data_IF_378927714062
#
_entry.id   IF_378927714062
#
_cell.length_a   1.000
_cell.length_b   1.000
_cell.length_c   1.000
_cell.angle_alpha   90.00
_cell.angle_beta   90.00
_cell.angle_gamma   90.00
#
_symmetry.space_group_name_H-M   'P 1'
#
loop_
_entity.id
_entity.type
_entity.pdbx_description
1 polymer ?
#
# COMPACT_ATOMS: atom_id res chain seq x y z
N UNK A 1 -33.10 41.70 9.10
CA UNK A 1 -32.48 41.23 10.41
C UNK A 1 -33.40 40.41 11.36
N UNK A 2 -33.87 38.82 11.12
CA UNK A 2 -34.55 37.87 12.03
C UNK A 2 -34.05 37.92 13.40
N UNK A 3 -35.02 38.52 14.69
CA UNK A 3 -34.66 38.51 15.68
C UNK A 3 -34.26 36.91 16.51
N UNK A 4 -33.14 37.30 17.35
CA UNK A 4 -32.40 35.98 17.83
C UNK A 4 -33.57 34.98 18.58
N UNK A 5 -34.74 35.68 19.46
CA UNK A 5 -36.14 34.71 19.79
C UNK A 5 -36.07 33.98 18.52
N UNK A 6 -36.75 34.37 17.50
CA UNK A 6 -37.39 34.15 16.51
C UNK A 6 -36.65 32.72 15.85
N UNK A 7 -35.15 32.70 15.82
CA UNK A 7 -34.44 31.72 15.47
C UNK A 7 -34.25 30.61 16.19
N UNK A 8 -34.30 30.94 17.58
CA UNK A 8 -34.37 30.09 18.60
C UNK A 8 -35.84 29.12 18.74
N UNK A 9 -37.14 29.67 18.67
CA UNK A 9 -38.28 28.92 18.74
C UNK A 9 -38.09 28.18 17.36
N UNK A 10 -37.76 28.69 16.24
CA UNK A 10 -37.67 27.44 15.12
C UNK A 10 -36.87 26.53 15.26
N UNK A 11 -35.41 27.09 15.54
CA UNK A 11 -34.73 25.47 15.92
C UNK A 11 -35.41 24.75 16.61
N UNK A 12 -36.10 24.61 18.05
CA UNK A 12 -36.91 24.25 19.06
C UNK A 12 -37.91 23.70 18.12
N UNK A 13 -38.58 24.00 17.48
CA UNK A 13 -39.48 23.15 16.91
C UNK A 13 -39.57 22.78 15.32
N UNK A 14 -37.87 22.47 15.11
CA UNK A 14 -37.36 21.77 14.20
C UNK A 14 -37.07 20.45 14.54
N UNK A 15 -36.63 20.80 15.74
CA UNK A 15 -36.00 19.10 16.91
C UNK A 15 -37.08 18.69 17.38
N UNK A 16 -38.11 19.40 17.64
CA UNK A 16 -39.51 18.54 18.54
C UNK A 16 -39.92 17.75 17.12
N UNK A 17 -39.85 18.27 16.26
CA UNK A 17 -40.12 17.47 14.73
C UNK A 17 -39.79 16.47 14.13
N UNK A 18 -38.41 16.66 14.37
CA UNK A 18 -37.19 15.76 13.79
C UNK A 18 -37.63 14.30 14.37
N UNK A 19 -38.10 14.63 16.09
CA UNK A 19 -37.76 13.82 17.24
C UNK A 19 -39.45 13.40 17.00
N UNK A 20 -40.41 13.93 16.88
CA UNK A 20 -41.46 13.07 16.49
C UNK A 20 -41.71 12.34 15.26
N UNK A 21 -41.02 12.44 13.97
CA UNK A 21 -40.44 12.19 12.78
C UNK A 21 -39.72 10.35 13.33
N UNK A 22 -39.18 10.64 14.08
CA UNK A 22 -38.06 9.45 14.69
C UNK A 22 -38.94 8.67 15.47
N UNK A 23 -39.79 9.06 16.43
CA UNK A 23 -40.38 8.03 17.11
C UNK A 23 -41.68 7.42 16.40
N UNK A 24 -42.36 7.86 15.36
CA UNK A 24 -43.16 7.08 13.84
C UNK A 24 -42.50 6.28 13.70
N UNK A 25 -41.46 6.68 13.00
CA UNK A 25 -40.31 5.68 12.26
C UNK A 25 -39.88 4.23 13.13
N UNK A 26 -39.70 4.63 14.23
CA UNK A 26 -39.64 3.65 15.16
C UNK A 26 -40.52 2.36 15.45
N UNK A 27 -41.61 3.61 16.37
CA UNK A 27 -42.92 2.84 16.70
C UNK A 27 -42.88 1.93 15.01
N UNK A 28 -43.35 2.10 13.85
CA UNK A 28 -43.57 1.95 12.35
C UNK A 28 -42.88 0.35 12.24
N UNK A 29 -41.12 0.51 12.41
CA UNK A 29 -40.15 -0.37 12.86
C UNK A 29 -40.35 -1.69 13.74
N UNK A 30 -41.35 -1.43 14.75
CA UNK A 30 -41.51 -2.28 15.63
C UNK A 30 -42.60 -2.82 15.59
N UNK A 31 -43.66 -2.41 14.44
CA UNK A 31 -44.87 -3.44 14.49
C UNK A 31 -44.68 -3.76 13.29
N UNK A 32 -43.53 -3.47 12.13
CA UNK A 32 -43.72 -4.26 10.75
C UNK A 32 -41.84 -4.42 10.59
N UNK A 33 -41.48 -5.47 11.42
CA UNK A 33 -39.76 -5.83 11.07
C UNK A 33 -39.22 -6.06 9.81
N UNK A 34 -40.13 -6.59 9.19
CA UNK A 34 -39.52 -7.29 7.61
C UNK A 34 -40.06 -5.96 6.54
N UNK A 35 -40.33 -4.98 7.26
CA UNK A 35 -40.52 -3.99 6.14
C UNK A 35 -39.28 -3.52 6.00
N UNK A 36 -38.97 -3.38 4.93
CA UNK A 36 -37.37 -2.75 4.19
C UNK A 36 -38.16 -1.43 3.70
N UNK A 37 -38.07 -0.39 3.38
CA UNK A 37 -38.03 0.76 2.69
C UNK A 37 -37.69 0.72 1.44
N UNK A 38 -36.86 -0.06 0.92
CA UNK A 38 -36.53 -0.50 -0.25
C UNK A 38 -37.32 -1.70 -0.79
N UNK A 39 -38.07 -1.88 -0.63
CA UNK A 39 -39.23 -2.79 -1.28
C UNK A 39 -40.40 -2.36 -2.07
N UNK A 40 -40.57 -0.80 -1.18
CA UNK A 40 -41.65 -0.42 -1.82
C UNK A 40 -41.34 0.42 -3.25
N UNK A 41 -40.37 0.25 -4.25
CA UNK A 41 -40.10 0.98 -5.09
C UNK A 41 -39.84 -0.51 -6.34
N UNK A 42 -39.63 -1.65 -5.74
CA UNK A 42 -39.67 -2.46 -6.69
C UNK A 42 -41.30 -3.22 -7.56
N UNK A 43 -42.21 -2.28 -6.87
CA UNK A 43 -43.42 -3.41 -7.18
C UNK A 43 -44.62 -2.54 -8.16
N UNK A 44 -43.63 -2.02 -9.23
CA UNK A 44 -44.33 -0.76 -9.81
C UNK A 44 -43.74 -1.96 -11.17
N UNK A 45 -44.47 -3.05 -11.72
CA UNK A 45 -44.80 -3.49 -12.74
C UNK A 45 -46.03 -4.31 -12.77
N UNK A 46 -47.17 -4.03 -13.41
CA UNK A 46 -48.27 -4.90 -13.45
C UNK A 46 -48.08 -6.26 -13.98
N UNK A 47 -48.78 -7.38 -12.67
CA UNK A 47 -48.73 -8.36 -13.25
C UNK A 47 -50.00 -8.85 -14.20
N UNK A 48 -49.99 -9.84 -15.18
CA UNK A 48 -51.33 -10.24 -15.67
C UNK A 48 -50.97 -11.73 -16.14
N UNK A 49 -51.74 -12.84 -16.10
CA UNK A 49 -51.77 -13.71 -15.23
C UNK A 49 -51.36 -14.98 -16.33
N UNK A 50 -51.03 -16.22 -15.69
CA UNK A 50 -50.11 -17.30 -16.66
C UNK A 50 -52.09 -18.52 -16.87
N UNK A 51 -51.56 -19.41 -17.45
CA UNK A 51 -50.77 -19.56 -19.02
C UNK A 51 -51.99 -20.54 -20.07
N UNK A 52 -51.73 -20.26 -21.35
CA UNK A 52 -52.29 -21.40 -22.08
C UNK A 52 -50.91 -21.40 -23.19
N UNK A 53 -51.20 -22.49 -23.71
CA UNK A 53 -49.88 -23.38 -24.66
C UNK A 53 -50.16 -22.43 -25.91
N UNK A 54 -48.55 -22.88 -26.40
CA UNK A 54 -48.25 -23.05 -27.90
C UNK A 54 -46.60 -22.96 -28.18
N UNK A 55 -46.07 -23.93 -28.60
CA UNK A 55 -45.33 -24.59 -29.73
C UNK A 55 -44.04 -23.62 -29.76
N UNK A 56 -42.56 -23.74 -29.73
CA UNK A 56 -41.41 -23.98 -30.03
C UNK A 56 -41.11 -22.52 -30.91
N UNK A 57 -40.08 -21.89 -30.34
CA UNK A 57 -38.71 -21.02 -31.65
C UNK A 57 -37.72 -21.05 -30.40
N UNK A 58 -36.48 -21.06 -31.08
CA UNK A 58 -34.88 -20.97 -30.75
C UNK A 58 -34.92 -19.21 -30.25
N UNK A 59 -34.42 -19.34 -28.74
CA UNK A 59 -33.19 -17.76 -28.76
C UNK A 59 -32.51 -18.27 -27.38
N UNK A 60 -30.90 -17.91 -27.21
CA UNK A 60 -30.11 -17.90 -26.38
C UNK A 60 -30.68 -17.62 -24.94
N UNK A 61 -30.01 -18.26 -23.89
CA UNK A 61 -30.07 -17.34 -22.26
C UNK A 61 -28.84 -16.08 -22.57
N UNK A 62 -29.68 -14.78 -22.05
CA UNK A 62 -28.66 -13.75 -21.36
C UNK A 62 -27.95 -14.31 -19.83
N UNK A 63 -26.95 -13.89 -19.57
CA UNK A 63 -25.99 -13.74 -18.79
C UNK A 63 -26.14 -13.53 -17.34
N UNK A 64 -27.61 -13.92 -16.67
CA UNK A 64 -27.40 -12.88 -15.03
C UNK A 64 -27.17 -14.02 -14.32
N UNK A 65 -27.35 -15.47 -14.56
CA UNK A 65 -26.13 -16.15 -13.55
C UNK A 65 -25.11 -16.54 -13.44
N UNK A 66 -24.38 -16.17 -14.90
CA UNK A 66 -22.84 -15.90 -14.91
C UNK A 66 -22.35 -14.65 -13.50
N UNK A 67 -23.20 -13.82 -13.81
CA UNK A 67 -22.56 -12.28 -12.64
C UNK A 67 -22.50 -12.90 -11.51
N UNK A 68 -23.23 -13.60 -10.77
CA UNK A 68 -23.40 -13.83 -9.41
C UNK A 68 -22.64 -15.25 -9.08
N UNK A 69 -22.39 -16.14 -10.07
CA UNK A 69 -21.23 -17.13 -9.85
C UNK A 69 -19.65 -16.51 -9.72
N UNK A 70 -19.38 -15.32 -10.51
CA UNK A 70 -18.01 -14.89 -10.91
C UNK A 70 -17.76 -14.26 -9.65
N UNK A 71 -18.62 -13.66 -8.56
CA UNK A 71 -18.39 -12.97 -7.34
C UNK A 71 -18.38 -13.49 -6.59
N UNK A 72 -18.54 -14.91 -6.47
CA UNK A 72 -18.48 -16.00 -5.53
C UNK A 72 -16.84 -16.45 -5.54
N UNK A 73 -17.14 -16.56 -7.05
CA UNK A 73 -15.20 -17.95 -7.06
C UNK A 73 -14.05 -16.41 -6.98
N UNK A 74 -14.90 -14.95 -6.96
CA UNK A 74 -13.87 -13.94 -6.64
C UNK A 74 -13.43 -14.14 -4.96
N UNK A 75 -14.36 -14.12 -4.43
CA UNK A 75 -14.58 -13.91 -2.89
C UNK A 75 -13.47 -15.17 -2.58
N UNK A 76 -13.84 -16.11 -2.89
CA UNK A 76 -13.28 -17.57 -2.61
C UNK A 76 -11.52 -17.23 -3.14
N UNK A 77 -11.23 -16.80 -4.18
CA UNK A 77 -9.59 -16.46 -4.32
C UNK A 77 -9.28 -15.15 -3.66
N UNK A 78 -9.62 -14.48 -3.03
CA UNK A 78 -9.52 -13.45 -2.13
C UNK A 78 -9.26 -14.07 -0.29
N UNK A 79 -9.44 -15.70 -0.23
CA UNK A 79 -9.18 -16.29 1.35
C UNK A 79 -7.89 -16.88 1.10
N UNK A 80 -7.56 -17.78 -0.04
CA UNK A 80 -7.00 -19.25 0.07
C UNK A 80 -6.50 -19.40 -1.58
N UNK A 81 -6.16 -18.80 -2.24
CA UNK A 81 -5.69 -18.59 -3.47
C UNK A 81 -4.12 -18.43 -3.80
N UNK A 82 -3.80 -19.86 -3.65
CA UNK A 82 -2.00 -19.81 -4.49
C UNK A 82 -2.17 -18.55 -5.49
N UNK A 83 -1.17 -17.70 -5.95
CA UNK A 83 -0.98 -16.68 -6.51
C UNK A 83 -1.29 -16.85 -7.72
N UNK A 84 -1.93 -16.31 -8.87
CA UNK A 84 -2.73 -17.00 -10.00
C UNK A 84 -2.58 -15.92 -10.98
N UNK A 85 -1.77 -15.02 -11.22
CA UNK A 85 -1.01 -13.99 -11.72
C UNK A 85 0.56 -14.45 -11.85
N UNK A 86 1.05 -13.36 -12.67
CA UNK A 86 2.50 -13.66 -13.05
C UNK A 86 3.67 -12.34 -12.23
N UNK A 87 3.55 -12.34 -10.88
CA UNK A 87 4.78 -11.90 -10.10
C UNK A 87 6.11 -12.57 -10.76
N UNK A 88 6.74 -11.35 -11.76
CA UNK A 88 7.74 -12.38 -11.96
C UNK A 88 8.87 -12.06 -11.48
N UNK A 89 9.64 -10.80 -12.51
CA UNK A 89 11.02 -9.89 -11.91
C UNK A 89 10.49 -8.73 -10.88
N UNK A 90 9.64 -8.44 -10.87
CA UNK A 90 9.24 -7.36 -10.45
C UNK A 90 7.60 -6.96 -9.88
N UNK A 91 7.41 -6.36 -9.14
CA UNK A 91 6.01 -5.97 -8.03
C UNK A 91 5.86 -4.44 -7.24
N UNK A 92 4.91 -3.69 -7.69
CA UNK A 92 4.89 -3.07 -6.48
C UNK A 92 3.83 -3.14 -5.60
N UNK A 93 4.05 -2.88 -4.41
CA UNK A 93 3.04 -3.36 -3.18
C UNK A 93 3.00 -2.08 -2.16
N UNK A 94 1.45 -1.76 -2.01
CA UNK A 94 0.75 -1.29 -1.10
C UNK A 94 0.09 -2.05 -0.08
N UNK A 95 0.60 -1.40 1.26
CA UNK A 95 0.00 -1.89 2.77
C UNK A 95 -0.68 -1.28 3.47
N UNK A 96 -2.03 -1.73 3.43
CA UNK A 96 -3.09 -0.31 4.21
C UNK A 96 -4.59 -1.35 4.81
N UNK A 97 -4.03 -1.67 6.13
CA UNK A 97 -4.97 -2.00 7.34
C UNK A 97 -6.64 -1.64 7.31
N UNK A 98 -6.69 -0.49 6.55
CA UNK A 98 -7.92 0.60 6.59
C UNK A 98 -8.21 1.24 5.25
N UNK A 99 -9.09 0.93 4.62
CA UNK A 99 -9.48 1.57 3.52
C UNK A 99 -9.57 3.21 3.85
N UNK A 100 -9.29 3.97 2.95
CA UNK A 100 -9.78 5.44 2.90
C UNK A 100 -10.14 5.86 1.18
N UNK A 101 -11.00 6.66 1.23
CA UNK A 101 -11.76 7.15 -0.04
C UNK A 101 -10.45 7.79 -1.23
N UNK A 102 -9.07 8.05 -0.90
CA UNK A 102 -8.22 8.38 -1.44
C UNK A 102 -7.43 7.66 -2.01
N UNK A 103 -7.69 6.18 -1.31
CA UNK A 103 -6.47 4.86 -1.43
C UNK A 103 -6.85 4.38 -3.34
N UNK A 104 -7.79 4.74 -3.35
CA UNK A 104 -8.26 3.87 -5.28
C UNK A 104 -8.14 4.78 -5.72
N UNK A 105 -7.56 5.41 -6.18
CA UNK A 105 -7.08 6.89 -7.14
C UNK A 105 -5.97 7.01 -7.06
N UNK A 106 -5.19 6.77 -5.49
CA UNK A 106 -3.89 6.61 -5.79
C UNK A 106 -2.81 5.38 -6.05
N UNK A 107 -4.07 4.04 -5.91
CA UNK A 107 -3.29 3.38 -6.43
C UNK A 107 -3.12 3.13 -8.19
N UNK A 108 -4.26 3.56 -8.44
CA UNK A 108 -4.79 3.83 -10.14
C UNK A 108 -3.92 4.68 -10.76
N UNK A 109 -3.46 5.33 -10.17
CA UNK A 109 -2.50 6.70 -10.64
C UNK A 109 -0.72 5.91 -10.57
N UNK A 110 -0.59 5.26 -9.68
CA UNK A 110 0.73 4.19 -9.49
C UNK A 110 0.46 3.42 -10.90
N UNK A 111 -0.71 2.71 -10.90
CA UNK A 111 -0.66 1.84 -11.99
C UNK A 111 -0.55 2.20 -13.42
N UNK A 112 -0.90 3.16 -13.31
CA UNK A 112 -0.77 4.45 -14.97
C UNK A 112 0.91 5.00 -14.86
N UNK A 113 1.15 5.21 -13.91
CA UNK A 113 2.66 5.73 -14.12
C UNK A 113 3.64 4.53 -14.15
N UNK A 114 3.79 3.55 -13.61
CA UNK A 114 4.39 2.40 -13.75
C UNK A 114 4.12 1.18 -14.77
N UNK A 115 3.11 1.33 -15.48
CA UNK A 115 2.25 0.98 -16.57
C UNK A 115 2.32 -1.02 -16.50
N UNK A 116 1.37 -1.19 -17.24
CA UNK A 116 0.66 -2.67 -17.15
C UNK A 116 2.40 -3.83 -17.12
N UNK A 117 3.64 -3.46 -16.78
CA UNK A 117 4.49 -4.32 -16.37
C UNK A 117 4.59 -4.36 -14.83
N UNK A 118 4.07 -3.74 -14.45
CA UNK A 118 4.75 -3.72 -12.64
C UNK A 118 2.96 -3.95 -12.37
N UNK A 119 3.07 -4.80 -11.68
CA UNK A 119 1.24 -5.65 -11.08
C UNK A 119 1.62 -5.26 -9.63
N UNK A 120 0.62 -4.46 -9.18
CA UNK A 120 0.15 -4.48 -7.79
C UNK A 120 -0.59 -5.04 -7.14
N UNK A 121 0.33 -5.34 -5.71
CA UNK A 121 -0.61 -5.56 -4.88
C UNK A 121 -1.24 -5.15 -3.61
N UNK A 122 -2.57 -4.99 -3.36
CA UNK A 122 -2.99 -4.54 -2.74
C UNK A 122 -3.25 -5.31 -0.99
N UNK A 123 -2.42 -4.92 -0.14
CA UNK A 123 -2.19 -5.87 1.50
C UNK A 123 -2.71 -5.01 1.90
N UNK A 124 -4.48 -5.68 2.54
CA UNK A 124 -5.28 -5.46 3.35
C UNK A 124 -6.19 -5.87 4.31
N UNK A 125 -6.80 -5.68 5.45
CA UNK A 125 -7.62 -5.85 6.74
C UNK A 125 -8.45 -7.03 5.67
N UNK A 126 -9.17 -8.22 6.43
CA UNK A 126 -10.14 -8.95 6.09
C UNK A 126 -11.56 -8.09 6.13
N UNK A 127 -11.55 -7.30 6.51
CA UNK A 127 -12.90 -6.53 6.62
C UNK A 127 -12.62 -5.06 5.70
N UNK A 128 -11.36 -4.94 5.27
CA UNK A 128 -11.21 -4.10 4.22
C UNK A 128 -11.38 -4.09 2.98
N UNK A 129 -11.48 -5.50 2.61
CA UNK A 129 -10.88 -6.30 1.08
C UNK A 129 -11.90 -6.21 0.36
N UNK A 130 -13.44 -6.13 0.82
CA UNK A 130 -14.32 -5.83 -0.33
C UNK A 130 -14.61 -4.20 -0.59
N UNK A 131 -13.91 -3.44 0.21
CA UNK A 131 -14.52 -1.80 -0.18
C UNK A 131 -13.27 -1.91 -1.67
N UNK A 132 -11.86 -2.46 -1.65
CA UNK A 132 -11.78 -2.43 -3.14
C UNK A 132 -12.38 -2.89 -4.44
N UNK A 133 -13.39 -3.72 -4.01
CA UNK A 133 -13.99 -4.29 -5.23
C UNK A 133 -15.07 -3.47 -5.96
N UNK A 134 -15.61 -2.06 -4.47
CA UNK A 134 -16.57 -2.07 -5.35
C UNK A 134 -16.52 -0.49 -6.57
N UNK A 135 -15.04 -0.40 -6.79
CA UNK A 135 -14.24 0.21 -7.57
C UNK A 135 -14.73 -0.05 -8.93
N UNK A 136 -14.95 0.66 -9.75
CA UNK A 136 -15.31 -0.09 -11.54
C UNK A 136 -14.02 -0.02 -12.42
N UNK A 137 -12.90 1.29 -11.78
CA UNK A 137 -11.95 1.69 -12.67
C UNK A 137 -10.86 0.38 -11.80
N UNK A 138 -10.82 0.46 -10.42
CA UNK A 138 -9.96 -1.17 -10.17
C UNK A 138 -10.53 -2.45 -10.60
N UNK A 139 -11.66 -2.80 -10.55
CA UNK A 139 -12.27 -3.73 -11.03
C UNK A 139 -11.71 -4.04 -12.25
N UNK A 140 -11.54 -3.19 -13.38
CA UNK A 140 -10.62 -3.86 -14.42
C UNK A 140 -9.35 -4.25 -14.38
N UNK A 141 -8.41 -3.76 -13.61
CA UNK A 141 -7.01 -4.04 -13.24
C UNK A 141 -7.02 -5.25 -12.29
N UNK A 142 -8.18 -5.45 -11.58
CA UNK A 142 -8.33 -6.59 -11.06
C UNK A 142 -8.89 -7.64 -11.80
N UNK A 143 -9.72 -7.58 -12.70
CA UNK A 143 -9.92 -8.63 -14.01
C UNK A 143 -9.01 -9.14 -14.72
N UNK A 144 -7.70 -8.25 -15.25
CA UNK A 144 -6.89 -8.57 -16.43
C UNK A 144 -5.62 -8.65 -15.58
N UNK A 145 -6.07 -8.92 -14.12
CA UNK A 145 -4.67 -9.81 -13.29
C UNK A 145 -3.51 -8.50 -12.81
N UNK A 146 -3.43 -7.37 -13.24
CA UNK A 146 -2.56 -6.23 -13.28
C UNK A 146 -2.06 -6.17 -11.85
N UNK A 147 -4.01 -6.08 -11.26
CA UNK A 147 -3.73 -5.47 -9.79
C UNK A 147 -4.11 -6.92 -8.97
N UNK A 148 -3.78 -7.24 -7.76
CA UNK A 148 -4.37 -8.04 -7.03
C UNK A 148 -4.76 -7.39 -5.43
N UNK A 149 -5.69 -7.84 -4.89
CA UNK A 149 -6.22 -7.67 -3.16
C UNK A 149 -6.07 -8.50 -2.69
N UNK A 150 -5.68 -8.55 -1.30
CA UNK A 150 -4.58 -9.98 -0.53
C UNK A 150 -4.76 -9.16 0.61
N UNK A 151 -5.43 -10.48 1.23
CA UNK A 151 -5.99 -10.29 3.19
C UNK A 151 -4.45 -10.56 3.69
N UNK A 152 -4.33 -9.89 4.54
CA UNK A 152 -2.82 -9.38 6.13
C UNK A 152 -3.18 -10.85 6.76
N UNK A 153 -2.12 -11.85 6.85
CA UNK A 153 -2.28 -12.49 8.04
C UNK A 153 -3.16 -12.06 9.09
N UNK A 154 -3.92 -12.88 9.71
CA UNK A 154 -4.26 -12.92 10.99
C UNK A 154 -4.00 -11.98 12.23
N UNK A 155 -2.77 -12.49 12.36
CA UNK A 155 -1.83 -11.84 13.33
C UNK A 155 -1.00 -10.72 13.46
N UNK A 156 -0.99 -10.39 11.99
CA UNK A 156 -0.62 -9.24 11.94
C UNK A 156 -1.90 -7.26 12.08
N UNK A 157 -1.59 -7.35 13.27
CA UNK A 157 -1.77 -6.25 13.85
C UNK A 157 -1.14 -4.53 12.83
N UNK A 158 -1.55 -4.30 12.30
CA UNK A 158 -1.29 -2.85 11.57
C UNK A 158 -1.93 -1.63 12.41
N UNK A 159 -1.50 -1.72 13.45
CA UNK A 159 -2.40 -0.88 14.25
C UNK A 159 -1.55 0.66 14.62
N UNK A 160 -0.18 0.52 14.78
CA UNK A 160 0.54 2.00 14.68
C UNK A 160 2.20 1.95 13.81
N UNK A 161 2.74 3.05 13.67
CA UNK A 161 4.09 2.80 13.27
C UNK A 161 4.88 1.50 13.58
N UNK A 162 4.99 1.31 14.79
CA UNK A 162 5.98 0.31 15.03
C UNK A 162 5.56 -1.07 14.53
N UNK A 163 4.06 -1.22 15.02
CA UNK A 163 3.55 -2.86 13.80
C UNK A 163 4.04 -2.70 12.42
N UNK A 164 4.02 -1.88 11.86
CA UNK A 164 4.37 -1.32 10.68
C UNK A 164 5.90 -1.77 10.25
N UNK A 165 7.06 -1.17 10.84
CA UNK A 165 8.41 -1.62 11.02
C UNK A 165 8.58 -2.73 11.38
N UNK A 166 7.93 -3.45 12.58
CA UNK A 166 7.53 -5.01 12.70
C UNK A 166 7.65 -6.13 11.40
N UNK A 167 6.47 -5.83 10.92
CA UNK A 167 6.15 -6.42 10.26
C UNK A 167 6.75 -6.26 8.59
N UNK A 168 7.56 -5.19 8.30
CA UNK A 168 8.56 -4.66 7.10
C UNK A 168 9.68 -6.01 7.34
N UNK A 169 9.91 -5.58 8.65
CA UNK A 169 11.45 -6.26 9.25
C UNK A 169 10.74 -8.56 9.40
N UNK A 170 9.37 -8.64 8.90
CA UNK A 170 9.69 -10.13 8.80
C UNK A 170 9.56 -10.65 7.45
N UNK A 171 10.22 -11.73 7.52
CA UNK A 171 10.75 -12.58 6.17
C UNK A 171 9.72 -12.80 5.83
N UNK A 172 8.42 -13.36 6.21
CA UNK A 172 7.04 -13.96 5.30
C UNK A 172 6.87 -12.56 4.41
N UNK A 173 6.56 -11.11 4.45
CA UNK A 173 5.92 -10.14 3.48
C UNK A 173 7.27 -10.88 2.24
N UNK A 174 8.49 -10.82 2.17
CA UNK A 174 9.48 -11.06 1.29
C UNK A 174 9.46 -12.43 0.95
N UNK A 175 9.18 -13.48 1.23
CA UNK A 175 8.63 -14.56 1.09
C UNK A 175 7.51 -14.18 0.17
N UNK A 176 6.24 -14.26 0.50
CA UNK A 176 5.17 -13.76 -0.09
C UNK A 176 5.25 -13.08 -1.37
N UNK A 177 6.40 -12.26 -1.60
CA UNK A 177 6.75 -11.60 -2.88
C UNK A 177 7.47 -12.37 -3.96
N UNK A 178 8.08 -13.67 -3.51
CA UNK A 178 8.50 -14.27 -4.54
C UNK A 178 7.52 -14.84 -5.66
N UNK A 179 8.43 -14.57 -6.95
CA UNK A 179 9.96 -14.59 -7.14
C UNK A 179 10.55 -13.52 -7.79
N UNK A 180 9.43 -12.15 -7.57
CA UNK A 180 9.92 -10.76 -7.54
C UNK A 180 11.62 -10.15 -6.99
N UNK A 181 12.18 -9.92 -7.78
CA UNK A 181 13.20 -9.48 -7.20
C UNK A 181 13.59 -8.05 -6.90
N UNK A 182 12.31 -7.43 -8.00
CA UNK A 182 12.57 -5.56 -7.54
C UNK A 182 11.52 -5.87 -6.77
N UNK A 183 11.05 -5.16 -5.39
CA UNK A 183 9.60 -4.77 -4.53
C UNK A 183 9.95 -3.13 -4.51
N UNK A 184 8.93 -2.79 -5.38
CA UNK A 184 7.93 -0.95 -4.73
C UNK A 184 7.72 -1.22 -4.07
N UNK A 185 8.01 -0.54 -2.55
CA UNK A 185 7.01 -0.52 -1.48
C UNK A 185 6.44 0.80 -1.98
N UNK A 186 5.10 1.61 -1.34
CA UNK A 186 4.33 2.94 -1.39
C UNK A 186 3.73 2.86 -0.63
N UNK A 187 3.37 4.12 0.33
CA UNK A 187 2.61 4.05 1.52
C UNK A 187 1.63 5.04 0.76
N UNK A 188 0.16 5.37 1.57
CA UNK A 188 -0.87 6.39 0.90
C UNK A 188 0.01 7.64 1.37
N UNK A 189 0.69 8.11 2.15
CA UNK A 189 1.53 9.49 1.80
C UNK A 189 2.84 9.69 1.03
N UNK A 190 2.59 8.40 -0.02
CA UNK A 190 3.72 8.92 -1.32
C UNK A 190 3.08 8.90 -2.53
N UNK A 191 3.84 9.80 -3.80
CA UNK A 191 3.42 9.49 -4.58
C UNK A 191 4.67 9.66 -6.00
N UNK A 192 4.27 8.65 -7.23
CA UNK A 192 4.81 9.12 -8.38
C UNK A 192 4.28 9.97 -8.92
N UNK A 193 5.41 10.79 -9.49
CA UNK A 193 4.90 11.99 -10.22
C UNK A 193 5.30 11.72 -11.93
N UNK A 194 3.58 12.04 -12.65
CA UNK A 194 3.67 11.68 -13.80
C UNK A 194 4.47 12.04 -14.92
N UNK A 195 4.88 13.56 -14.31
CA UNK A 195 5.81 14.09 -15.70
C UNK A 195 7.30 13.76 -15.32
N UNK A 196 7.68 12.67 -14.38
CA UNK A 196 9.09 12.29 -14.35
C UNK A 196 9.57 11.78 -15.34
N UNK A 197 11.06 12.29 -15.80
CA UNK A 197 11.59 12.02 -16.71
C UNK A 197 12.16 10.64 -16.88
N UNK A 198 12.16 10.36 -15.51
CA UNK A 198 12.84 8.48 -14.86
C UNK A 198 11.96 7.70 -14.86
N UNK A 199 12.31 6.22 -15.10
CA UNK A 199 11.34 5.30 -14.41
C UNK A 199 11.70 4.52 -13.03
N UNK A 200 11.00 3.83 -12.17
CA UNK A 200 11.55 2.83 -11.53
C UNK A 200 12.36 2.03 -11.83
N UNK A 201 12.59 1.22 -13.00
CA UNK A 201 13.10 0.51 -13.91
C UNK A 201 14.54 1.16 -13.93
N UNK A 202 15.00 2.47 -13.83
CA UNK A 202 16.01 3.10 -13.98
C UNK A 202 17.11 2.80 -12.71
N UNK A 203 16.65 2.29 -11.95
CA UNK A 203 16.97 2.00 -10.32
C UNK A 203 17.23 0.62 -9.62
N UNK A 204 16.89 -0.03 -10.92
CA UNK A 204 17.45 -1.60 -10.43
C UNK A 204 18.93 -1.87 -10.25
N UNK A 205 20.06 -0.94 -10.44
CA UNK A 205 21.08 -1.32 -10.30
C UNK A 205 21.32 -1.74 -8.62
N UNK A 206 20.32 -0.87 -7.77
CA UNK A 206 20.68 -0.67 -6.71
C UNK A 206 19.59 -2.05 -5.61
N UNK A 207 20.52 -2.08 -4.33
CA UNK A 207 19.51 -2.56 -3.19
C UNK A 207 19.08 -2.05 -2.80
N UNK A 208 19.05 -0.88 -2.64
CA UNK A 208 18.06 -0.84 -1.95
C UNK A 208 18.13 1.13 -2.01
N UNK A 209 16.82 1.82 -2.14
CA UNK A 209 16.75 3.29 -2.59
C UNK A 209 15.82 3.83 -2.12
N UNK A 210 15.80 5.07 -1.09
CA UNK A 210 14.45 5.35 -1.06
C UNK A 210 14.89 7.03 -0.76
N UNK A 211 13.87 7.87 0.12
CA UNK A 211 13.90 9.21 0.20
C UNK A 211 15.30 9.35 1.18
N UNK A 212 16.01 10.19 0.64
CA UNK A 212 17.20 10.94 1.44
C UNK A 212 16.22 11.48 2.98
N UNK A 213 17.07 11.21 4.15
CA UNK A 213 16.62 12.40 5.05
C UNK A 213 18.03 12.71 5.71
N UNK A 214 17.44 13.91 5.92
CA UNK A 214 18.83 15.31 6.24
C UNK A 214 18.80 15.13 7.97
N UNK A 215 18.06 14.12 8.73
CA UNK A 215 18.09 14.53 10.11
C UNK A 215 18.61 13.00 10.37
N UNK A 216 20.06 13.49 11.42
CA UNK A 216 20.85 12.95 11.96
C UNK A 216 22.36 12.74 11.55
N UNK A 217 22.60 12.93 10.58
CA UNK A 217 24.36 12.93 9.58
C UNK A 217 24.15 11.36 9.60
N UNK A 218 23.30 10.71 9.36
CA UNK A 218 22.91 9.10 8.61
C UNK A 218 22.96 9.56 6.99
N UNK A 219 23.29 8.80 5.96
CA UNK A 219 23.06 8.83 4.60
C UNK A 219 21.36 8.24 4.56
N UNK A 220 20.60 8.25 5.57
CA UNK A 220 19.89 6.92 5.97
C UNK A 220 17.94 7.54 5.21
N UNK A 221 17.91 6.40 4.59
CA UNK A 221 16.50 6.66 3.57
C UNK A 221 15.17 6.38 4.48
N UNK A 222 13.77 7.16 4.29
CA UNK A 222 12.87 6.78 4.25
C UNK A 222 12.31 5.96 3.31
N UNK A 223 11.61 4.72 3.87
CA UNK A 223 11.27 3.45 3.69
C UNK A 223 9.82 4.23 2.41
N UNK A 224 9.09 4.99 3.07
CA UNK A 224 7.27 4.74 2.64
C UNK A 224 7.17 5.46 1.26
N UNK A 225 7.95 5.55 0.64
CA UNK A 225 8.32 5.10 -1.12
C UNK A 225 9.92 4.39 -1.40
N UNK A 226 10.36 3.35 -1.41
CA UNK A 226 11.40 2.67 -2.10
C UNK A 226 11.30 1.78 -2.64
N UNK A 227 12.93 1.42 -3.40
CA UNK A 227 12.91 0.64 -4.19
C UNK A 227 13.82 -0.62 -3.73
N UNK A 228 13.40 -2.15 -3.29
CA UNK A 228 14.46 -2.60 -2.55
C UNK A 228 14.36 -4.41 -3.36
N UNK A 229 15.81 -4.88 -3.44
CA UNK A 229 16.10 -6.01 -3.75
C UNK A 229 15.11 -7.18 -2.73
N UNK A 230 14.80 -7.80 -3.01
CA UNK A 230 14.07 -8.96 -2.30
C UNK A 230 15.11 -9.71 -1.70
N UNK A 231 16.53 -10.21 -2.53
CA UNK A 231 17.74 -11.29 -2.17
C UNK A 231 18.54 -10.70 -1.12
N UNK A 232 18.42 -9.57 -0.92
CA UNK A 232 19.38 -8.69 -0.44
C UNK A 232 18.86 -7.90 0.68
N UNK A 233 17.27 -7.91 0.90
CA UNK A 233 16.42 -7.72 2.27
C UNK A 233 16.32 -8.83 2.72
N UNK A 234 16.04 -10.61 2.13
CA UNK A 234 16.03 -11.68 2.84
C UNK A 234 17.52 -11.85 3.64
N UNK A 235 18.27 -11.72 3.01
CA UNK A 235 19.63 -11.89 3.56
C UNK A 235 20.04 -11.26 5.22
N UNK A 236 19.58 -9.86 4.70
CA UNK A 236 19.61 -8.80 6.38
C UNK A 236 18.91 -9.90 7.26
N UNK A 237 17.63 -10.01 6.65
CA UNK A 237 16.83 -10.71 8.02
C UNK A 237 17.42 -11.91 8.50
N UNK A 238 18.20 -13.18 7.57
CA UNK A 238 18.55 -13.88 7.68
C UNK A 238 19.90 -14.21 8.96
N UNK A 239 20.45 -12.96 8.96
CA UNK A 239 21.48 -12.18 9.62
C UNK A 239 20.93 -11.38 11.09
N UNK A 240 20.50 -10.85 10.94
CA UNK A 240 19.62 -9.81 11.83
C UNK A 240 18.41 -9.92 12.43
N UNK A 241 18.67 -9.66 13.72
CA UNK A 241 16.70 -9.55 14.30
C UNK A 241 16.66 -8.12 14.95
N UNK A 242 15.56 -7.71 14.01
CA UNK A 242 15.11 -6.29 14.28
C UNK A 242 14.79 -5.74 16.12
N UNK A 243 13.85 -6.73 16.80
CA UNK A 243 13.76 -5.87 17.83
C UNK A 243 14.66 -6.44 18.62
N UNK A 244 15.90 -7.33 18.56
CA UNK A 244 16.62 -7.30 19.46
C UNK A 244 18.12 -6.17 19.16
N UNK A 245 18.21 -5.44 17.67
CA UNK A 245 19.20 -4.61 17.47
C UNK A 245 18.55 -3.43 18.24
N UNK A 246 17.33 -3.11 17.48
CA UNK A 246 16.64 -1.75 18.07
C UNK A 246 16.75 -1.43 19.46
N UNK A 247 16.72 -2.26 20.43
CA UNK A 247 16.72 -2.17 21.84
C UNK A 247 18.23 -1.23 22.21
N UNK A 248 18.79 -1.83 21.27
CA UNK A 248 20.54 -1.48 21.51
C UNK A 248 21.18 -0.09 20.77
N UNK A 249 20.11 0.86 19.48
CA UNK A 249 20.52 1.62 18.97
C UNK A 249 19.44 2.87 18.41
N UNK A 250 19.89 3.70 18.99
CA UNK A 250 18.62 4.90 18.65
C UNK A 250 18.34 4.92 16.53
N UNK A 251 19.78 4.80 16.46
CA UNK A 251 19.57 4.59 14.57
C UNK A 251 19.29 3.73 14.09
N UNK A 252 18.75 2.80 14.89
CA UNK A 252 17.68 1.48 14.26
C UNK A 252 16.33 1.66 14.43
N UNK A 253 15.46 2.92 14.77
CA UNK A 253 14.18 2.96 15.33
C UNK A 253 13.33 2.97 14.30
N UNK A 254 13.41 2.86 12.96
CA UNK A 254 12.87 2.66 12.24
C UNK A 254 13.17 1.93 10.98
N UNK A 255 12.82 1.08 10.67
CA UNK A 255 13.05 -0.27 9.67
C UNK A 255 13.49 -0.32 8.58
N UNK A 256 13.12 1.18 7.88
CA UNK A 256 14.15 1.60 6.86
C UNK A 256 15.67 2.07 6.59
N UNK A 257 15.66 2.92 8.19
CA UNK A 257 16.83 3.16 9.10
C UNK A 257 17.79 2.00 8.99
N UNK A 258 17.02 0.92 9.89
CA UNK A 258 18.21 -0.36 10.03
C UNK A 258 18.43 -1.02 8.68
N UNK A 259 17.79 -1.68 8.10
CA UNK A 259 17.79 -1.76 6.87
C UNK A 259 19.36 -1.59 6.46
N UNK A 260 19.21 0.12 5.93
CA UNK A 260 19.96 1.17 5.46
C UNK A 260 21.45 0.75 6.19
N UNK A 261 21.49 0.83 7.59
CA UNK A 261 22.60 0.65 8.34
C UNK A 261 22.98 -0.81 8.26
N UNK A 262 22.62 -1.71 7.97
CA UNK A 262 23.15 -3.08 7.63
C UNK A 262 23.69 -2.98 6.37
N UNK A 263 22.79 -2.71 5.24
CA UNK A 263 23.35 -2.49 3.48
C UNK A 263 25.02 -1.34 3.71
N UNK A 264 24.96 -0.56 4.57
CA UNK A 264 25.93 -0.12 4.50
C UNK A 264 27.17 -1.04 5.15
N UNK A 265 27.56 -1.58 5.56
CA UNK A 265 28.43 -2.94 6.34
C UNK A 265 28.91 -3.64 5.52
N UNK A 266 27.68 -3.87 5.07
CA UNK A 266 28.07 -4.90 3.43
C UNK A 266 28.45 -4.07 2.13
N UNK A 267 28.88 -2.72 2.02
CA UNK A 267 29.43 -1.88 0.86
C UNK A 267 30.77 -1.79 1.20
N UNK A 268 31.53 -2.43 2.08
CA UNK A 268 32.84 -2.30 2.62
C UNK A 268 33.68 -3.23 2.43
N UNK A 269 34.72 -3.16 1.92
CA UNK A 269 36.10 -4.18 1.69
C UNK A 269 36.44 -4.34 2.97
N UNK A 270 37.15 -5.24 3.31
CA UNK A 270 37.39 -5.78 4.62
C UNK A 270 38.75 -4.98 5.45
N UNK A 271 39.44 -3.83 4.42
CA UNK A 271 40.48 -3.18 5.44
C UNK A 271 40.23 -2.00 5.86
N UNK A 272 39.07 -1.68 6.16
CA UNK A 272 38.28 -0.44 7.22
C UNK A 272 38.33 -1.15 8.60
N UNK A 273 37.86 -2.10 9.10
CA UNK A 273 37.75 -3.06 10.34
C UNK A 273 38.61 -2.50 11.35
N UNK A 274 38.72 -1.09 11.60
CA UNK A 274 39.49 -0.74 13.01
C UNK A 274 38.39 0.55 14.10
N UNK A 275 37.49 -0.05 14.31
CA UNK A 275 37.45 0.23 15.83
C UNK A 275 35.65 -0.70 16.12
N UNK A 276 36.31 -1.57 16.96
CA UNK A 276 35.15 -2.23 18.08
C UNK A 276 34.35 -3.22 17.18
N UNK A 277 34.73 -4.54 17.22
CA UNK A 277 34.07 -5.68 17.17
C UNK A 277 34.68 -6.95 16.57
N UNK A 278 35.90 -6.67 16.16
CA UNK A 278 36.65 -7.48 16.19
C UNK A 278 37.25 -9.32 15.97
N UNK A 279 35.74 -9.82 16.47
CA UNK A 279 35.81 -11.60 16.97
C UNK A 279 34.48 -12.05 16.17
N UNK A 280 33.54 -11.55 15.25
CA UNK A 280 32.63 -12.22 14.98
C UNK A 280 32.77 -12.32 13.27
N UNK A 281 33.83 -11.28 12.83
CA UNK A 281 33.83 -11.40 10.89
C UNK A 281 35.00 -12.30 10.81
N UNK A 282 35.69 -12.72 11.76
CA UNK A 282 37.14 -13.58 11.85
C UNK A 282 36.36 -14.54 11.43
N UNK A 283 35.23 -15.34 12.39
CA UNK A 283 34.71 -16.86 12.01
C UNK A 283 33.80 -17.18 10.85
N UNK A 284 33.10 -15.93 10.08
CA UNK A 284 32.69 -15.97 8.63
C UNK A 284 33.54 -15.85 7.59
N UNK A 285 34.87 -15.10 7.71
CA UNK A 285 35.79 -15.17 6.88
C UNK A 285 36.65 -16.72 6.25
N UNK A 286 36.83 -17.12 7.83
CA UNK A 286 37.48 -18.46 8.05
C UNK A 286 36.51 -19.67 7.47
N UNK A 287 35.13 -19.52 8.03
CA UNK A 287 34.03 -20.21 6.92
C UNK A 287 34.30 -20.28 5.19
N UNK A 288 34.18 -19.03 4.86
CA UNK A 288 33.91 -18.63 3.80
C UNK A 288 35.42 -19.09 3.02
N UNK A 289 36.44 -19.03 3.49
CA UNK A 289 37.91 -19.68 2.70
C UNK A 289 38.08 -21.14 3.32
N UNK A 290 37.20 -22.11 4.11
CA UNK A 290 36.92 -22.95 3.96
C UNK A 290 36.41 -23.51 3.15
N UNK A 291 35.45 -22.98 2.57
CA UNK A 291 34.43 -23.16 1.22
C UNK A 291 34.69 -22.85 0.02
N UNK A 292 35.49 -21.84 -0.09
CA UNK A 292 36.54 -21.75 -1.02
C UNK A 292 35.81 -20.78 -2.21
N UNK A 293 34.76 -19.88 -1.74
CA UNK A 293 34.46 -18.91 -1.86
C UNK A 293 35.43 -17.37 -2.11
N UNK A 294 34.90 -17.24 -3.87
CA UNK A 294 35.78 -15.95 -4.22
C UNK A 294 34.85 -14.65 -4.29
N UNK A 295 35.00 -13.88 -3.20
CA UNK A 295 34.45 -12.94 -2.91
C UNK A 295 33.76 -11.36 -3.69
N UNK A 296 34.30 -11.59 -5.18
CA UNK A 296 34.41 -10.52 -6.33
C UNK A 296 33.46 -10.96 -7.13
N UNK A 297 32.26 -10.64 -7.14
CA UNK A 297 31.61 -9.70 -8.26
C UNK A 297 30.24 -10.16 -7.95
N UNK A 298 28.83 -10.83 -6.93
CA UNK A 298 27.77 -11.24 -7.22
C UNK A 298 26.91 -11.23 -5.98
N UNK A 299 27.70 -10.82 -4.94
CA UNK A 299 27.04 -10.22 -3.29
C UNK A 299 27.43 -9.16 -2.81
N UNK A 300 28.04 -8.32 -3.33
CA UNK A 300 28.64 -6.81 -2.58
C UNK A 300 27.29 -6.13 -3.01
N UNK A 301 26.31 -5.70 -2.12
CA UNK A 301 25.41 -4.88 -1.73
C UNK A 301 25.65 -3.02 -2.51
N UNK A 302 24.98 -2.99 -3.50
CA UNK A 302 24.75 -1.41 -4.03
C UNK A 302 23.82 -0.49 -3.76
N UNK A 303 24.00 0.59 -2.95
CA UNK A 303 23.44 1.33 -2.58
C UNK A 303 23.64 2.87 -3.28
N UNK A 304 22.80 3.84 -3.57
CA UNK A 304 22.81 4.90 -4.34
C UNK A 304 23.65 6.07 -3.53
N UNK A 305 24.63 6.96 -4.44
CA UNK A 305 25.02 8.10 -3.60
C UNK A 305 23.30 9.30 -3.03
N UNK A 306 23.54 10.04 -2.32
CA UNK A 306 22.67 10.99 -2.05
C UNK A 306 22.30 11.73 -3.37
N UNK A 307 22.98 11.89 -3.95
CA UNK A 307 22.49 12.75 -4.98
C UNK A 307 21.51 12.17 -6.26
N UNK A 308 21.62 10.22 -6.05
CA UNK A 308 21.08 10.02 -7.12
C UNK A 308 19.64 9.37 -6.76
N UNK A 309 19.94 9.29 -5.15
CA UNK A 309 18.65 8.90 -4.20
C UNK A 309 17.84 9.79 -4.38
N UNK A 310 17.82 11.03 -4.42
CA UNK A 310 17.05 12.14 -4.05
C UNK A 310 16.73 12.32 -5.72
N UNK A 311 16.88 11.68 -6.74
CA UNK A 311 16.25 11.75 -8.05
C UNK A 311 15.28 10.63 -8.21
N UNK A 312 15.11 9.50 -7.27
CA UNK A 312 14.33 8.40 -6.75
C UNK A 312 13.22 9.30 -6.08
N UNK A 313 13.55 9.72 -4.80
CA UNK A 313 12.39 10.52 -4.20
C UNK A 313 12.46 11.55 -3.42
N UNK A 314 11.65 12.54 -3.12
CA UNK A 314 11.99 13.85 -2.18
C UNK A 314 11.34 13.33 -0.55
N UNK A 315 11.79 13.91 0.65
CA UNK A 315 10.98 13.70 1.76
C UNK A 315 11.82 15.50 2.29
N UNK A 316 13.04 15.32 2.61
CA UNK A 316 13.62 16.79 3.12
C UNK A 316 15.13 17.14 2.33
N UNK A 317 15.38 15.93 1.55
CA UNK A 317 16.44 16.72 0.61
C UNK A 317 16.04 16.98 -0.45
N UNK A 318 15.82 18.40 -1.08
CA UNK A 318 15.08 19.10 -2.25
C UNK A 318 15.97 18.10 -3.40
N UNK A 319 14.98 17.98 -4.57
CA UNK A 319 15.59 17.77 -6.10
C UNK A 319 14.60 18.47 -6.76
N UNK A 320 14.02 19.07 -7.86
CA UNK A 320 13.13 19.73 -8.51
C UNK A 320 12.32 19.07 -9.01
N UNK A 321 12.76 17.95 -9.68
CA UNK A 321 11.71 17.38 -10.41
C UNK A 321 12.00 15.66 -9.86
N UNK A 322 11.71 15.21 -9.20
CA UNK A 322 11.99 13.93 -8.79
C UNK A 322 11.26 13.15 -9.17
N UNK A 323 11.77 11.23 -9.47
CA UNK A 323 10.49 10.31 -9.96
C UNK A 323 9.23 10.55 -9.04
N UNK A 324 9.56 10.34 -7.24
CA UNK A 324 8.34 10.23 -6.12
C UNK A 324 8.86 11.16 -5.14
N UNK A 325 7.49 11.68 -4.76
CA UNK A 325 7.68 11.78 -3.37
C UNK A 325 6.61 11.61 -2.10
N UNK A 326 7.55 11.79 -0.67
CA UNK A 326 7.00 11.37 0.54
C UNK A 326 7.25 12.06 1.46
N UNK A 327 5.70 11.68 2.35
CA UNK A 327 5.63 12.54 3.76
C UNK A 327 5.57 14.28 3.32
N UNK A 328 4.30 14.27 2.14
CA UNK A 328 4.17 15.16 1.17
C UNK A 328 3.68 16.82 2.34
N UNK A 329 2.69 16.21 3.25
CA UNK A 329 2.13 17.17 4.33
C UNK A 329 3.08 17.87 5.14
N UNK A 330 4.18 17.28 5.63
CA UNK A 330 5.17 17.86 6.16
C UNK A 330 5.92 18.82 5.74
N UNK A 331 6.04 18.90 3.96
CA UNK A 331 6.53 19.77 3.45
C UNK A 331 5.98 21.27 3.54
N UNK A 332 6.64 22.10 3.64
CA UNK A 332 6.83 23.94 3.47
C UNK A 332 5.50 24.12 2.44
N UNK A 333 5.34 24.76 2.82
CA UNK A 333 4.00 25.97 1.64
C UNK A 333 4.45 25.81 0.06
N UNK A 334 6.00 26.70 0.39
CA UNK A 334 6.54 26.80 -0.90
C UNK A 334 7.52 25.95 -1.26
N UNK A 335 7.83 24.67 -1.33
CA UNK A 335 8.21 23.85 -1.67
C UNK A 335 6.86 22.92 -2.31
N UNK A 336 5.85 22.83 -1.90
CA UNK A 336 4.19 22.75 -2.05
C UNK A 336 4.17 23.22 -3.52
N UNK A 337 4.25 24.71 -3.55
CA UNK A 337 3.73 25.59 -4.48
C UNK A 337 4.81 24.98 -5.62
N UNK A 338 5.97 24.94 -6.04
CA UNK A 338 6.92 24.22 -6.45
C UNK A 338 6.25 23.09 -7.35
N UNK A 339 6.24 21.85 -6.46
CA UNK A 339 5.47 20.62 -6.31
C UNK A 339 4.24 20.73 -7.03
N UNK A 340 3.66 21.67 -7.20
CA UNK A 340 2.54 21.37 -7.76
C UNK A 340 2.18 21.64 -9.41
N UNK A 341 3.01 22.54 -9.11
CA UNK A 341 3.43 22.86 -10.99
C UNK A 341 4.27 21.81 -11.66
N UNK A 342 4.81 20.41 -10.89
CA UNK A 342 5.48 19.49 -11.73
C UNK A 342 4.20 18.16 -11.30
N UNK A 343 4.18 17.93 -9.86
CA UNK A 343 3.21 16.55 -9.60
C UNK A 343 1.88 17.01 -9.17
N UNK A 344 0.86 17.30 -9.57
CA UNK A 344 -0.23 18.29 -8.96
C UNK A 344 -0.45 16.87 -8.62
N UNK A 345 -0.62 15.38 -8.68
CA UNK A 345 -1.22 13.99 -8.53
C UNK A 345 -1.00 14.07 -6.95
N UNK A 346 -0.03 14.46 -6.06
CA UNK A 346 0.63 14.44 -4.98
C UNK A 346 -0.55 14.76 -3.76
N UNK A 347 -1.84 15.41 -4.89
CA UNK A 347 -2.99 15.88 -3.77
C UNK A 347 -3.70 14.42 -3.59
N UNK A 348 -3.53 13.03 -4.38
CA UNK A 348 -4.46 12.40 -3.53
C UNK A 348 -3.69 11.45 -2.81
N UNK A 349 -2.34 12.11 -1.90
CA UNK A 349 -1.81 11.49 -0.36
C UNK A 349 -2.62 11.40 0.28
N UNK A 350 -2.53 10.62 1.03
CA UNK A 350 -3.26 10.82 2.35
C UNK A 350 -2.59 11.32 3.55
N UNK A 351 -3.13 12.32 4.57
CA UNK A 351 -2.60 13.16 5.44
C UNK A 351 -1.91 13.06 6.42
N UNK A 352 -2.73 11.87 6.86
CA UNK A 352 -3.07 10.76 7.92
C UNK A 352 -2.02 9.66 8.46
N UNK A 353 -1.43 9.65 9.15
CA UNK A 353 -0.45 8.55 9.45
C UNK A 353 -1.24 7.86 9.99
N UNK A 354 -0.81 6.56 10.31
CA UNK A 354 -1.05 5.35 11.44
C UNK A 354 -0.57 5.99 12.72
N UNK A 355 -1.46 6.77 13.66
CA UNK A 355 -0.80 7.18 14.82
C UNK A 355 0.30 6.98 15.62
N UNK A 356 1.15 7.90 15.37
CA UNK A 356 2.66 7.90 16.07
C UNK A 356 2.33 8.04 17.79
#
# INVERSE_FOLDING_TARGET
MISVEERRRRSHNFLLTAFCILIILWIWKLFYPQASLVRAYSDHFPSTPSPLDLEESSSSPIPEIAIGKHLKSYASDIYEGTFNGTITDKVAVIIESRFRSNLIPLILHFGIVLGDSWPIIILTSAESASQFSTSSALARYLQNGIMQVRVLPQDSMLTDADAMNRFLTQDWLWEFLSPAEHILLFQSDSMLCGNAARSVNDYFEYDFVGAPTAAGGSDAYNGGLSLRKRSSTLKVLEEWDYEDTKKNDKNDRYEDQWFHNRFVPLKLPQKLKKLTRCLRLKILQERDEAEGILPEEDDAINLPSVEVARTFSVKTVDYPHPLGVHQIHKWTEESLIRLTEWCPEYKLCSEDHVHD
#
